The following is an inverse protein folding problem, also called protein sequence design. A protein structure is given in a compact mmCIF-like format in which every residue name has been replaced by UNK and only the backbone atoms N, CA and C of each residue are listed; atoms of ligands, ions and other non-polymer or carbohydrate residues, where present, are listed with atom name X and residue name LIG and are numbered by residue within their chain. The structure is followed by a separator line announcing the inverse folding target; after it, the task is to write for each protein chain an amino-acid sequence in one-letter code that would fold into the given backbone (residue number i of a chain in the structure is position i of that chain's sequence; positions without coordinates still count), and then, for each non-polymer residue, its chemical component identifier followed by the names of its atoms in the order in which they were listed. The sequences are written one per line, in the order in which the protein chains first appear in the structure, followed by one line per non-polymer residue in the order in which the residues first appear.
data_IF_218197296337
#
_entry.id   IF_218197296337
#
_cell.length_a   1.000
_cell.length_b   1.000
_cell.length_c   1.000
_cell.angle_alpha   90.00
_cell.angle_beta   90.00
_cell.angle_gamma   90.00
#
_symmetry.space_group_name_H-M   'P 1'
#
loop_
_entity.id
_entity.type
_entity.pdbx_description
1 polymer ?
#
# COMPACT_ATOMS: atom_id res chain seq x y z
N UNK A 1 -1.89 4.82 47.97
CA UNK A 1 -0.95 3.77 47.21
C UNK A 1 -1.37 3.41 45.51
N UNK A 2 -2.75 4.24 45.49
CA UNK A 2 -2.87 3.87 44.01
C UNK A 2 -2.29 5.03 42.23
N UNK A 3 -1.74 6.05 42.77
CA UNK A 3 -1.35 6.51 41.74
C UNK A 3 -0.09 6.03 41.15
N UNK A 4 1.01 5.21 41.58
CA UNK A 4 2.12 4.33 41.26
C UNK A 4 1.48 3.39 40.57
N UNK A 5 0.66 2.28 40.85
CA UNK A 5 0.16 1.51 40.12
C UNK A 5 -0.61 1.87 38.73
N UNK A 6 -1.31 2.80 38.89
CA UNK A 6 -1.83 3.38 37.87
C UNK A 6 -0.82 3.81 36.64
N UNK A 7 -0.04 4.24 36.96
CA UNK A 7 1.28 5.03 36.57
C UNK A 7 2.14 3.54 35.94
N UNK A 8 2.31 2.64 37.23
CA UNK A 8 3.17 1.20 36.77
C UNK A 8 2.30 0.32 35.47
N UNK A 9 0.66 0.58 35.19
CA UNK A 9 -0.02 0.02 34.42
C UNK A 9 -0.04 0.79 33.16
N UNK A 10 -0.29 2.13 33.05
CA UNK A 10 0.29 2.94 32.06
C UNK A 10 1.59 2.55 31.32
N UNK A 11 2.56 2.60 32.22
CA UNK A 11 3.92 2.13 31.21
C UNK A 11 4.29 0.68 30.89
N UNK A 12 3.35 -0.06 31.28
CA UNK A 12 3.39 -1.50 31.08
C UNK A 12 2.06 -1.17 29.52
N UNK A 13 1.82 -0.80 29.28
CA UNK A 13 0.26 -0.72 28.29
C UNK A 13 1.57 -0.20 26.99
N UNK A 14 2.89 0.99 27.82
CA UNK A 14 3.53 1.35 26.17
C UNK A 14 4.29 0.45 25.30
N UNK A 15 3.89 0.37 24.39
CA UNK A 15 4.71 -0.44 23.41
C UNK A 15 6.06 0.25 23.11
N UNK A 16 6.97 -0.32 23.43
CA UNK A 16 8.36 0.72 22.44
C UNK A 16 8.87 -0.02 21.42
N UNK A 17 8.28 -0.69 20.89
CA UNK A 17 8.69 -1.74 19.87
C UNK A 17 7.73 -2.20 18.44
N UNK A 18 8.18 -2.54 17.51
CA UNK A 18 7.14 -2.85 16.49
C UNK A 18 8.09 -3.81 15.74
N UNK A 19 7.48 -4.69 15.42
CA UNK A 19 7.96 -5.77 14.31
C UNK A 19 7.67 -6.40 13.04
N UNK A 20 8.27 -5.57 12.43
CA UNK A 20 7.76 -5.78 10.87
C UNK A 20 8.15 -7.23 10.37
N UNK A 21 7.38 -8.05 9.76
CA UNK A 21 7.46 -9.19 9.62
C UNK A 21 7.97 -9.49 8.21
N UNK A 22 8.16 -10.45 7.44
CA UNK A 22 8.72 -10.54 5.85
C UNK A 22 7.50 -10.55 4.80
N UNK A 23 6.47 -10.69 5.15
CA UNK A 23 5.20 -10.36 4.45
C UNK A 23 4.50 -9.09 4.90
N UNK A 24 5.21 -8.12 5.56
CA UNK A 24 4.31 -6.76 5.76
C UNK A 24 5.57 -5.61 5.21
N UNK A 25 5.09 -4.73 5.62
CA UNK A 25 5.78 -3.34 4.89
C UNK A 25 5.15 -2.23 6.50
N UNK A 26 6.06 -1.30 6.75
CA UNK A 26 5.81 -0.69 7.45
C UNK A 26 6.08 1.17 7.50
N UNK A 27 5.55 2.07 7.73
CA UNK A 27 5.89 3.03 7.75
C UNK A 27 6.20 3.80 9.08
N UNK A 28 6.88 4.57 9.62
CA UNK A 28 7.50 5.38 10.72
C UNK A 28 7.11 6.56 10.59
N UNK A 29 6.47 7.19 11.80
CA UNK A 29 5.64 8.61 11.57
C UNK A 29 6.47 9.15 13.08
N UNK A 30 6.85 10.25 12.96
CA UNK A 30 7.26 11.20 13.95
C UNK A 30 6.56 12.41 14.14
N UNK A 31 5.74 12.85 14.78
CA UNK A 31 4.94 14.15 15.08
C UNK A 31 4.13 14.30 13.73
N UNK A 32 3.34 13.26 13.61
CA UNK A 32 2.48 13.39 12.04
C UNK A 32 3.20 13.06 11.15
N UNK A 33 4.65 12.87 10.58
CA UNK A 33 5.35 12.72 9.48
C UNK A 33 6.07 11.96 9.48
N UNK A 34 5.80 11.75 8.17
CA UNK A 34 6.49 10.31 7.68
C UNK A 34 8.07 10.62 7.56
N UNK A 35 8.49 9.78 8.44
CA UNK A 35 10.24 9.50 8.47
C UNK A 35 10.97 8.76 7.78
N UNK A 36 12.40 9.04 7.11
CA UNK A 36 12.81 8.18 6.43
C UNK A 36 14.34 7.31 7.18
N UNK A 37 13.94 6.01 7.43
CA UNK A 37 14.82 5.43 8.05
C UNK A 37 16.34 4.60 7.12
N UNK A 38 17.26 4.70 8.13
CA UNK A 38 18.02 3.81 7.36
C UNK A 38 18.41 2.43 6.90
N UNK A 39 18.01 1.94 5.51
CA UNK A 39 17.50 0.86 4.74
C UNK A 39 18.22 -0.37 5.21
N UNK A 40 17.73 -1.28 5.49
CA UNK A 40 17.84 -2.17 6.54
C UNK A 40 18.38 -2.93 5.40
N UNK A 41 19.73 -3.61 5.58
CA UNK A 41 19.74 -4.64 4.24
C UNK A 41 19.89 -6.15 4.87
N UNK A 42 19.69 -6.59 3.84
CA UNK A 42 19.07 -8.13 4.22
C UNK A 42 21.13 -9.31 4.27
N UNK A 43 20.35 -10.41 5.04
CA UNK A 43 22.18 -10.79 5.07
C UNK A 43 23.10 -11.10 4.11
N UNK A 44 22.15 -11.69 2.99
CA UNK A 44 22.99 -11.63 1.77
C UNK A 44 23.49 -10.52 0.88
N UNK A 45 22.71 -9.24 0.92
CA UNK A 45 23.00 -8.13 0.86
C UNK A 45 24.35 -7.60 1.32
N UNK A 46 24.48 -7.52 2.76
CA UNK A 46 25.45 -7.05 3.41
C UNK A 46 26.63 -7.77 3.05
N UNK A 47 26.42 -9.49 2.63
CA UNK A 47 27.49 -10.25 2.25
C UNK A 47 28.04 -9.28 0.84
N UNK A 48 27.24 -9.33 0.21
CA UNK A 48 28.03 -8.69 -1.35
C UNK A 48 28.49 -7.86 -1.08
N UNK A 49 27.71 -6.63 -0.36
CA UNK A 49 28.29 -5.42 -0.10
C UNK A 49 29.82 -5.36 0.76
N UNK A 50 30.12 -6.39 1.48
CA UNK A 50 30.84 -6.74 2.04
C UNK A 50 32.52 -7.26 1.49
N UNK A 51 31.44 -7.67 0.46
CA UNK A 51 32.81 -8.81 -0.64
C UNK A 51 33.31 -7.17 -1.78
N UNK A 52 32.48 -6.28 -2.06
CA UNK A 52 32.93 -5.28 -2.72
C UNK A 52 33.89 -4.36 -2.33
N UNK A 53 33.51 -4.32 -0.79
CA UNK A 53 34.46 -3.31 0.06
C UNK A 53 35.45 -3.90 0.32
N UNK A 54 35.99 -4.98 0.27
CA UNK A 54 37.08 -5.90 0.64
C UNK A 54 37.63 -5.49 -0.93
N UNK A 55 37.36 -6.12 -2.05
CA UNK A 55 37.82 -6.20 -3.38
C UNK A 55 38.31 -4.61 -3.46
N UNK A 56 37.50 -3.50 -2.85
CA UNK A 56 38.28 -2.33 -3.63
C UNK A 56 39.26 -1.93 -2.75
N UNK A 57 39.24 -2.78 -1.05
CA UNK A 57 40.28 -2.43 0.06
C UNK A 57 41.53 -2.94 -0.84
N UNK A 58 41.57 -4.74 -1.71
CA UNK A 58 42.76 -5.10 -2.06
C UNK A 58 43.19 -4.38 -3.68
N UNK A 59 42.19 -3.87 -4.15
CA UNK A 59 42.42 -2.57 -5.40
C UNK A 59 43.32 -1.23 -5.04
N UNK A 60 43.86 -1.41 -3.40
CA UNK A 60 44.54 -0.43 -3.57
C UNK A 60 43.80 1.44 -2.78
N UNK A 61 42.12 0.77 -3.03
CA UNK A 61 41.43 1.69 -2.66
C UNK A 61 41.32 1.71 -0.50
N UNK A 62 41.92 1.14 -0.30
CA UNK A 62 41.68 1.03 1.37
C UNK A 62 43.23 1.56 2.15
N UNK A 63 43.90 1.94 1.37
CA UNK A 63 45.86 1.66 2.28
C UNK A 63 45.26 3.54 3.26
N UNK A 64 45.68 2.63 4.30
CA UNK A 64 45.95 3.77 5.53
C UNK A 64 46.95 4.62 5.54
N UNK A 65 46.37 5.51 4.80
CA UNK A 65 48.00 6.68 5.15
C UNK A 65 47.61 7.68 6.06
N UNK A 66 47.81 7.32 7.46
CA UNK A 66 47.76 8.26 8.31
C UNK A 66 48.69 9.17 8.47
N UNK A 67 49.73 8.91 7.78
CA UNK A 67 51.27 9.63 7.61
C UNK A 67 51.51 10.20 5.95
N UNK A 68 50.52 9.97 5.04
CA UNK A 68 51.01 10.58 4.08
C UNK A 68 49.32 11.09 3.56
N UNK A 69 49.19 12.54 3.53
CA UNK A 69 47.27 12.54 3.21
C UNK A 69 47.50 13.56 1.64
N UNK A 70 48.89 13.21 0.85
CA UNK A 70 48.86 13.23 -0.48
C UNK A 70 48.50 12.55 -1.61
N UNK A 71 48.62 11.40 -0.93
CA UNK A 71 48.45 10.00 -2.15
C UNK A 71 46.98 9.07 -1.51
N UNK A 72 45.96 9.86 -1.27
CA UNK A 72 44.89 8.90 -1.24
C UNK A 72 44.19 8.84 -2.74
N UNK A 73 44.40 7.14 -2.92
CA UNK A 73 43.96 6.80 -4.54
C UNK A 73 42.06 7.44 -4.32
N UNK A 74 42.18 7.77 -6.10
CA UNK A 74 40.24 8.34 -6.19
C UNK A 74 39.48 6.99 -5.83
N UNK A 75 38.60 7.11 -5.10
CA UNK A 75 37.51 6.38 -4.83
C UNK A 75 36.42 6.77 -6.00
N UNK A 76 36.14 5.58 -6.42
CA UNK A 76 34.74 6.03 -7.41
C UNK A 76 33.62 6.39 -6.58
N UNK A 77 33.08 7.66 -7.57
CA UNK A 77 32.34 7.92 -6.91
C UNK A 77 30.83 8.37 -6.16
N UNK A 78 30.40 6.88 -6.22
CA UNK A 78 29.21 6.09 -5.49
C UNK A 78 29.72 5.98 -3.89
N UNK A 79 31.14 5.65 -3.69
CA UNK A 79 31.67 5.37 -2.46
C UNK A 79 31.91 6.31 -1.51
N UNK A 80 31.62 6.24 -0.43
CA UNK A 80 32.25 7.38 0.83
C UNK A 80 33.63 6.72 1.64
N UNK A 81 34.27 7.79 1.95
CA UNK A 81 35.14 6.80 3.12
C UNK A 81 34.41 6.59 4.60
N UNK A 82 34.42 6.00 5.71
CA UNK A 82 34.66 6.02 6.85
C UNK A 82 35.79 7.33 7.73
N UNK A 83 34.79 7.86 8.26
CA UNK A 83 35.77 8.90 9.09
C UNK A 83 36.42 8.31 10.30
N UNK A 84 36.29 7.04 10.56
CA UNK A 84 36.95 6.51 11.58
C UNK A 84 37.89 5.70 11.13
N UNK A 85 38.04 4.71 9.72
CA UNK A 85 38.74 3.76 9.22
C UNK A 85 39.00 4.04 8.77
N UNK A 86 38.79 5.34 7.28
CA UNK A 86 39.51 5.39 6.10
C UNK A 86 39.18 4.54 5.05
N UNK A 87 37.82 3.44 5.77
CA UNK A 87 38.12 2.51 4.71
C UNK A 87 36.82 2.54 3.51
N UNK A 88 36.83 2.09 2.24
CA UNK A 88 35.40 2.71 1.47
C UNK A 88 34.47 2.14 2.23
N UNK A 89 33.72 2.79 2.08
CA UNK A 89 31.62 2.18 2.52
C UNK A 89 31.10 2.47 1.34
N UNK A 90 30.23 1.12 0.98
CA UNK A 90 29.35 1.19 -0.31
C UNK A 90 27.86 2.17 0.03
N UNK A 91 27.49 2.71 -0.84
CA UNK A 91 26.63 4.04 -0.81
C UNK A 91 25.45 3.16 -0.10
N UNK A 92 24.49 1.98 -0.87
CA UNK A 92 23.81 1.37 0.13
C UNK A 92 23.46 1.46 1.30
N UNK A 93 24.63 1.63 2.02
CA UNK A 93 24.82 1.57 3.65
C UNK A 93 23.93 3.15 3.82
N UNK A 94 23.94 4.07 3.16
CA UNK A 94 23.66 5.57 3.52
C UNK A 94 22.36 5.92 3.03
N UNK A 95 21.62 4.54 2.30
CA UNK A 95 20.46 4.86 1.83
C UNK A 95 19.64 5.02 2.62
N UNK A 96 18.36 5.38 2.39
CA UNK A 96 17.13 5.62 3.37
C UNK A 96 16.02 5.65 2.84
N UNK A 97 14.91 5.06 3.01
CA UNK A 97 13.85 4.14 3.04
C UNK A 97 12.67 5.01 3.75
N UNK A 98 11.49 5.09 3.11
CA UNK A 98 10.22 5.62 4.01
C UNK A 98 9.51 4.42 4.45
N UNK A 99 9.85 3.36 3.59
CA UNK A 99 9.46 2.40 4.04
C UNK A 99 9.93 1.16 4.86
N UNK A 100 9.29 0.82 6.08
CA UNK A 100 10.34 -0.26 6.83
C UNK A 100 10.52 -1.56 6.32
N UNK A 101 11.54 -1.96 6.19
CA UNK A 101 11.82 -3.13 5.54
C UNK A 101 11.63 -4.22 7.07
N UNK A 102 11.67 -6.21 6.77
CA UNK A 102 11.70 -7.03 7.95
C UNK A 102 12.37 -6.30 9.62
N UNK A 103 11.84 -6.10 10.54
CA UNK A 103 13.26 -6.49 11.35
C UNK A 103 12.25 -5.70 12.68
N UNK A 104 12.76 -5.19 13.64
CA UNK A 104 12.45 -5.42 14.99
C UNK A 104 12.73 -3.15 14.87
N UNK A 105 11.59 -2.38 15.20
CA UNK A 105 12.48 -1.28 15.59
C UNK A 105 11.49 -0.58 16.25
N UNK A 106 12.50 0.28 16.85
CA UNK A 106 12.38 0.94 18.32
C UNK A 106 11.52 2.30 18.08
N UNK A 107 10.80 2.94 19.23
CA UNK A 107 9.91 3.93 19.18
C UNK A 107 9.88 4.67 19.88
N UNK A 108 9.48 5.56 20.40
CA UNK A 108 9.30 6.31 21.19
C UNK A 108 7.78 6.68 21.22
N UNK A 109 6.74 6.22 22.15
CA UNK A 109 5.36 6.15 22.37
C UNK A 109 5.10 7.88 22.69
N UNK A 110 3.87 7.92 22.38
CA UNK A 110 3.49 9.81 22.46
C UNK A 110 3.69 10.39 21.53
N UNK A 111 5.10 9.89 20.77
CA UNK A 111 6.02 11.02 19.56
C UNK A 111 5.72 10.44 18.46
N UNK A 112 6.33 8.88 18.57
CA UNK A 112 6.42 8.00 17.32
C UNK A 112 5.24 6.97 16.84
N UNK A 113 4.89 6.61 15.87
CA UNK A 113 4.16 5.48 15.45
C UNK A 113 4.22 4.66 14.72
N UNK A 114 4.52 3.27 14.49
CA UNK A 114 4.52 2.98 12.99
C UNK A 114 3.21 2.23 12.86
N UNK A 115 2.70 2.28 11.02
CA UNK A 115 1.73 1.71 10.47
C UNK A 115 2.30 0.39 10.02
N UNK A 116 2.03 -0.43 10.31
CA UNK A 116 1.93 -1.84 9.35
C UNK A 116 1.09 -2.32 8.75
N UNK A 117 1.08 -2.84 7.08
CA UNK A 117 0.22 -3.56 6.23
C UNK A 117 0.95 -4.72 5.39
N UNK A 118 0.39 -5.65 5.31
CA UNK A 118 0.40 -6.76 4.65
C UNK A 118 0.76 -6.29 3.15
N UNK A 119 2.01 -7.17 2.43
CA UNK A 119 2.17 -6.83 1.15
C UNK A 119 1.48 -8.78 0.44
N UNK A 120 1.19 -9.28 1.28
CA UNK A 120 0.34 -10.56 1.06
C UNK A 120 -1.34 -9.87 -0.07
N UNK A 121 -1.66 -10.69 -1.23
CA UNK A 121 -1.72 -10.56 -1.91
C UNK A 121 -3.75 -10.56 -0.97
N UNK A 122 -4.48 -9.58 -1.54
CA UNK A 122 -5.71 -9.27 -0.55
C UNK A 122 -7.11 -9.41 -1.50
N UNK A 123 -7.82 -9.82 -1.15
CA UNK A 123 -9.11 -9.78 -2.02
C UNK A 123 -10.10 -8.57 -1.53
N UNK A 124 -10.90 -7.99 -2.07
CA UNK A 124 -11.67 -6.68 -1.86
C UNK A 124 -12.60 -7.45 -2.42
N UNK A 125 -13.66 -7.33 -1.96
CA UNK A 125 -15.49 -7.57 -2.51
C UNK A 125 -15.94 -5.97 -2.36
N UNK A 126 -16.57 -5.89 -3.28
CA UNK A 126 -17.07 -4.58 -3.88
C UNK A 126 -18.64 -4.37 -3.41
N UNK A 127 -19.18 -5.63 -3.37
CA UNK A 127 -20.43 -6.21 -3.00
C UNK A 127 -21.40 -5.59 -3.98
N UNK A 128 -22.75 -5.17 -3.78
CA UNK A 128 -23.37 -5.18 -5.39
C UNK A 128 -23.73 -3.84 -6.13
N UNK A 129 -23.62 -3.88 -6.97
CA UNK A 129 -23.69 -2.52 -7.79
C UNK A 129 -24.89 -2.90 -8.68
N UNK A 130 -25.98 -1.67 -8.30
CA UNK A 130 -27.16 -1.86 -9.65
C UNK A 130 -26.48 -0.84 -10.93
N UNK A 131 -26.67 -1.88 -12.09
CA UNK A 131 -25.96 -1.23 -13.44
C UNK A 131 -27.06 -1.23 -14.49
N UNK A 132 -27.58 0.27 -14.69
CA UNK A 132 -28.81 0.54 -15.52
C UNK A 132 -28.47 -0.47 -17.27
N UNK A 133 -29.72 -1.26 -17.80
CA UNK A 133 -29.32 -1.64 -19.28
C UNK A 133 -29.49 -0.49 -20.01
N UNK A 134 -29.46 -1.08 -21.58
CA UNK A 134 -30.69 0.05 -22.57
C UNK A 134 -31.82 -0.53 -22.71
N UNK A 135 -32.13 -1.78 -22.22
CA UNK A 135 -33.48 -2.48 -22.78
C UNK A 135 -34.65 -1.69 -22.29
N UNK A 136 -35.70 -1.62 -23.06
CA UNK A 136 -36.87 -0.79 -23.11
C UNK A 136 -37.63 -0.69 -21.44
N UNK A 137 -37.34 -2.05 -21.22
CA UNK A 137 -38.28 -2.53 -19.54
C UNK A 137 -37.82 -1.76 -18.26
N UNK A 138 -36.33 -0.53 -18.42
CA UNK A 138 -35.63 -0.24 -17.40
C UNK A 138 -35.44 -1.26 -16.43
N UNK A 139 -34.83 -2.32 -17.39
CA UNK A 139 -33.86 -3.63 -16.30
C UNK A 139 -32.83 -2.79 -15.73
N UNK A 140 -32.51 -3.09 -14.41
CA UNK A 140 -31.06 -2.85 -14.01
C UNK A 140 -30.33 -4.33 -13.40
N UNK A 141 -29.32 -4.36 -13.83
CA UNK A 141 -28.34 -5.81 -13.21
C UNK A 141 -27.44 -5.12 -12.26
N UNK A 142 -27.97 -6.22 -11.21
CA UNK A 142 -26.96 -6.05 -9.78
C UNK A 142 -25.66 -6.99 -10.13
N UNK A 143 -24.59 -6.43 -10.12
CA UNK A 143 -23.03 -7.20 -10.47
C UNK A 143 -22.39 -7.23 -9.09
N UNK A 144 -21.99 -8.17 -8.79
CA UNK A 144 -21.14 -8.15 -7.44
C UNK A 144 -19.61 -8.29 -8.06
N UNK A 145 -18.96 -8.09 -7.82
CA UNK A 145 -17.39 -7.78 -8.21
C UNK A 145 -16.49 -7.72 -6.68
N UNK A 146 -15.23 -8.81 -7.55
CA UNK A 146 -14.33 -9.01 -6.93
C UNK A 146 -13.15 -8.10 -6.99
N UNK A 147 -12.02 -7.90 -6.03
CA UNK A 147 -10.39 -7.46 -6.64
C UNK A 147 -9.44 -8.36 -6.06
N UNK A 148 -8.65 -8.71 -6.78
CA UNK A 148 -7.57 -9.07 -6.03
C UNK A 148 -6.14 -8.01 -6.22
N UNK A 149 -5.60 -7.50 -5.38
CA UNK A 149 -4.48 -7.21 -5.25
C UNK A 149 -3.46 -7.19 -4.15
N UNK A 150 -2.29 -6.55 -4.53
CA UNK A 150 -1.01 -6.75 -3.47
C UNK A 150 -0.58 -5.01 -3.31
N UNK A 151 -0.25 -5.13 -2.39
CA UNK A 151 0.03 -3.28 -1.52
C UNK A 151 1.71 -3.66 -2.02
N UNK A 152 2.18 -2.60 -3.02
CA UNK A 152 3.51 -2.82 -3.61
C UNK A 152 4.35 -2.15 -2.89
N UNK A 153 3.55 -0.35 -2.51
CA UNK A 153 4.55 0.50 -1.97
C UNK A 153 3.50 0.85 -0.80
N UNK A 154 3.83 0.92 0.63
CA UNK A 154 2.65 1.42 1.67
C UNK A 154 3.14 2.88 1.63
N UNK A 155 3.93 3.59 1.45
CA UNK A 155 4.25 5.20 1.68
C UNK A 155 3.13 5.50 0.41
N UNK A 156 3.09 5.28 -0.63
CA UNK A 156 2.33 5.84 -1.52
C UNK A 156 0.57 5.54 -1.41
N UNK A 157 0.66 3.90 -1.20
CA UNK A 157 -0.54 3.63 -0.16
C UNK A 157 -1.65 5.06 0.66
N UNK A 158 -0.50 5.26 1.62
CA UNK A 158 -1.01 6.03 2.73
C UNK A 158 -1.02 7.31 2.36
N UNK A 159 -0.35 8.16 1.56
CA UNK A 159 -0.14 9.29 1.30
C UNK A 159 -0.75 9.82 0.27
N UNK A 160 -1.00 9.42 -1.12
CA UNK A 160 -1.64 9.45 -2.27
C UNK A 160 -3.18 9.77 -2.42
N UNK A 161 -3.95 8.69 -1.10
CA UNK A 161 -5.44 8.80 -0.64
C UNK A 161 -5.75 8.84 0.81
N UNK A 162 -6.58 8.92 1.30
CA UNK A 162 -6.75 8.78 2.75
C UNK A 162 -6.81 7.53 3.42
N UNK A 163 -8.05 6.38 2.45
CA UNK A 163 -8.10 5.27 2.71
C UNK A 163 -8.37 4.58 1.30
N UNK A 164 -6.67 3.86 1.24
CA UNK A 164 -6.44 3.37 -0.17
C UNK A 164 -7.76 2.26 -0.33
N UNK A 165 -8.25 1.33 0.95
CA UNK A 165 -8.94 0.10 0.27
C UNK A 165 -10.30 0.73 0.04
N UNK A 166 -10.79 1.54 0.36
CA UNK A 166 -12.18 2.63 -0.01
C UNK A 166 -11.92 3.49 -0.97
N UNK A 167 -10.82 3.88 -1.30
CA UNK A 167 -11.09 4.39 -2.27
C UNK A 167 -10.41 4.01 -3.71
N UNK A 168 -9.94 2.47 -3.56
CA UNK A 168 -9.93 1.61 -4.80
C UNK A 168 -11.26 0.51 -4.98
N UNK A 169 -12.29 0.64 -3.65
CA UNK A 169 -13.92 -0.02 -4.25
C UNK A 169 -14.20 1.29 -5.32
N UNK A 170 -14.44 2.70 -4.68
CA UNK A 170 -15.06 3.76 -4.84
C UNK A 170 -14.89 3.33 -6.35
N UNK A 171 -13.31 4.16 -6.67
CA UNK A 171 -12.87 3.77 -8.59
C UNK A 171 -13.21 2.42 -8.84
N UNK A 172 -12.92 1.27 -8.21
CA UNK A 172 -13.62 0.22 -9.44
C UNK A 172 -15.39 0.67 -9.77
N UNK A 173 -15.88 0.70 -8.55
CA UNK A 173 -17.24 1.01 -8.77
C UNK A 173 -17.55 2.06 -10.20
N UNK A 174 -17.02 2.49 -9.85
CA UNK A 174 -17.43 4.31 -10.88
C UNK A 174 -16.98 3.76 -12.19
N UNK A 175 -15.64 2.78 -12.76
CA UNK A 175 -15.06 2.39 -13.85
C UNK A 175 -15.70 1.15 -13.93
N UNK A 176 -16.52 0.39 -13.32
CA UNK A 176 -17.38 -1.05 -13.74
C UNK A 176 -18.36 -0.25 -14.22
N UNK A 177 -18.98 0.90 -13.70
CA UNK A 177 -20.47 1.48 -14.09
C UNK A 177 -19.96 2.37 -15.33
N UNK A 178 -19.34 2.50 -15.46
CA UNK A 178 -18.90 3.36 -17.02
C UNK A 178 -19.02 2.23 -17.79
N UNK A 179 -18.06 1.00 -17.98
CA UNK A 179 -17.57 -0.03 -18.68
C UNK A 179 -18.96 -0.58 -18.99
N UNK A 180 -19.74 -0.63 -17.86
CA UNK A 180 -21.25 -1.38 -18.15
C UNK A 180 -22.19 -0.62 -19.09
N UNK A 181 -22.12 0.82 -19.08
CA UNK A 181 -23.62 1.54 -19.62
C UNK A 181 -23.70 0.82 -21.29
N UNK A 182 -24.72 0.79 -21.58
CA UNK A 182 -25.02 0.60 -22.97
C UNK A 182 -24.89 -0.62 -23.08
N UNK A 183 -25.17 -1.82 -22.54
CA UNK A 183 -25.19 -3.41 -22.72
C UNK A 183 -26.82 -3.65 -22.11
N UNK A 184 -26.75 -4.93 -22.96
CA UNK A 184 -27.86 -5.34 -23.04
C UNK A 184 -28.13 -6.03 -21.76
N UNK A 185 -29.14 -6.85 -21.06
CA UNK A 185 -29.62 -7.69 -20.34
C UNK A 185 -28.75 -8.72 -21.02
N UNK A 186 -29.13 -9.47 -22.64
CA UNK A 186 -28.55 -10.56 -22.63
C UNK A 186 -27.39 -10.37 -22.92
N UNK A 187 -26.24 -9.20 -23.14
CA UNK A 187 -24.75 -9.42 -23.15
C UNK A 187 -24.14 -9.61 -21.67
N UNK A 188 -25.09 -9.58 -20.72
CA UNK A 188 -24.77 -10.34 -19.54
C UNK A 188 -24.68 -11.89 -19.32
N UNK A 189 -25.30 -12.34 -20.21
CA UNK A 189 -25.43 -13.70 -20.03
C UNK A 189 -24.36 -14.30 -20.82
N UNK A 190 -23.42 -13.59 -21.64
CA UNK A 190 -22.04 -13.96 -22.43
C UNK A 190 -20.82 -13.47 -21.88
N UNK A 191 -20.38 -14.71 -21.48
CA UNK A 191 -19.18 -15.11 -21.16
C UNK A 191 -18.12 -14.11 -21.25
N UNK A 192 -17.70 -14.43 -22.89
CA UNK A 192 -16.87 -13.48 -23.55
C UNK A 192 -17.19 -11.85 -23.70
N UNK A 193 -18.20 -11.27 -23.31
CA UNK A 193 -18.74 -10.33 -23.05
C UNK A 193 -18.51 -9.66 -21.82
N UNK A 194 -18.69 -10.35 -20.40
CA UNK A 194 -18.06 -9.88 -18.87
C UNK A 194 -16.19 -10.40 -19.17
N UNK A 195 -15.88 -11.30 -19.48
CA UNK A 195 -13.93 -10.98 -19.45
C UNK A 195 -13.56 -10.01 -20.43
N UNK A 196 -14.47 -9.96 -21.21
CA UNK A 196 -14.03 -8.21 -21.97
C UNK A 196 -14.36 -7.14 -21.36
N UNK A 197 -15.27 -7.24 -20.18
CA UNK A 197 -15.51 -5.99 -19.50
C UNK A 197 -14.55 -6.27 -18.30
N UNK A 198 -13.79 -7.20 -17.45
CA UNK A 198 -13.04 -7.59 -16.73
C UNK A 198 -11.71 -6.97 -17.10
N UNK A 199 -11.46 -7.51 -18.09
CA UNK A 199 -9.98 -6.93 -19.00
C UNK A 199 -9.82 -5.37 -18.81
N UNK A 200 -10.94 -4.33 -19.04
CA UNK A 200 -11.00 -2.93 -19.33
C UNK A 200 -10.98 -2.28 -18.15
N UNK A 201 -11.85 -3.35 -16.99
CA UNK A 201 -11.73 -2.43 -15.88
C UNK A 201 -10.62 -2.65 -15.21
N UNK A 202 -9.88 -3.80 -15.31
CA UNK A 202 -8.27 -3.87 -14.61
C UNK A 202 -7.57 -3.30 -15.27
N UNK A 203 -7.52 -2.78 -16.98
CA UNK A 203 -6.88 -2.21 -17.74
C UNK A 203 -6.85 -0.46 -17.26
N UNK A 204 -7.75 0.12 -17.18
CA UNK A 204 -8.32 1.29 -16.27
C UNK A 204 -7.63 1.64 -15.16
N UNK A 205 -8.08 0.17 -14.12
CA UNK A 205 -8.05 0.58 -12.88
C UNK A 205 -5.72 0.61 -12.81
N UNK A 206 -5.27 -0.37 -13.84
CA UNK A 206 -3.63 -0.43 -13.33
C UNK A 206 -2.74 1.13 -13.53
N UNK A 207 -3.41 1.95 -14.21
CA UNK A 207 -2.90 2.77 -14.88
C UNK A 207 -2.99 3.83 -13.95
N UNK A 208 -4.13 4.27 -13.40
CA UNK A 208 -3.91 4.82 -11.84
C UNK A 208 -3.57 4.86 -10.55
N UNK A 209 -4.03 3.33 -10.25
CA UNK A 209 -3.59 2.58 -8.95
C UNK A 209 -2.56 1.98 -8.96
N UNK A 210 -1.70 1.52 -9.95
CA UNK A 210 -0.58 0.81 -9.80
C UNK A 210 0.42 2.31 -9.63
N UNK A 211 0.30 3.31 -10.97
CA UNK A 211 1.42 4.50 -10.52
C UNK A 211 1.40 5.12 -9.48
N UNK A 212 0.27 6.16 -9.28
CA UNK A 212 -0.29 6.92 -8.25
C UNK A 212 -0.07 6.23 -6.67
N UNK A 213 -0.59 4.94 -6.53
CA UNK A 213 -1.34 5.01 -5.25
C UNK A 213 -0.37 3.41 -5.03
N UNK A 214 0.77 3.13 -5.69
CA UNK A 214 1.67 1.66 -5.04
C UNK A 214 0.98 0.89 -4.89
N UNK A 215 -0.19 -0.04 -5.73
CA UNK A 215 -0.96 -0.84 -5.19
C UNK A 215 -0.70 -1.66 -7.09
N UNK A 216 -0.85 -2.92 -7.19
CA UNK A 216 -0.71 -3.87 -7.84
C UNK A 216 -2.20 -4.95 -8.00
N UNK A 217 -2.61 -4.88 -9.31
CA UNK A 217 -3.92 -5.34 -9.22
C UNK A 217 -3.92 -6.16 -10.09
N UNK A 218 -4.17 -7.54 -9.72
CA UNK A 218 -4.04 -9.19 -10.31
C UNK A 218 -5.19 -9.18 -11.14
N UNK A 219 -6.19 -9.06 -11.00
CA UNK A 219 -7.57 -9.31 -11.04
C UNK A 219 -8.52 -9.20 -10.79
N UNK A 220 -9.43 -8.63 -11.56
CA UNK A 220 -11.01 -8.22 -11.17
C UNK A 220 -12.05 -8.93 -12.02
N UNK A 221 -12.33 -9.54 -10.90
CA UNK A 221 -13.65 -10.98 -11.10
C UNK A 221 -14.90 -10.47 -11.04
N UNK A 222 -15.88 -10.65 -11.59
CA UNK A 222 -17.33 -10.10 -11.73
C UNK A 222 -17.81 -11.62 -11.37
N UNK A 223 -18.75 -12.03 -10.07
CA UNK A 223 -18.59 -13.16 -9.08
C UNK A 223 -20.07 -13.37 -9.70
N UNK A 224 -20.91 -12.43 -9.88
CA UNK A 224 -22.49 -12.67 -10.25
C UNK A 224 -23.20 -11.53 -10.60
N UNK A 225 -24.16 -12.16 -11.55
CA UNK A 225 -24.91 -10.84 -12.00
C UNK A 225 -26.78 -11.15 -12.25
N UNK A 226 -27.43 -10.62 -11.36
CA UNK A 226 -29.00 -11.21 -11.32
C UNK A 226 -29.53 -9.48 -12.03
N UNK A 227 -30.98 -10.04 -12.93
CA UNK A 227 -31.71 -9.15 -13.22
C UNK A 227 -32.26 -8.54 -12.15
N UNK A 228 -32.71 -7.17 -11.77
CA UNK A 228 -33.09 -6.33 -10.80
C UNK A 228 -33.70 -5.72 -11.17
N UNK A 229 -34.66 -5.13 -10.31
CA UNK A 229 -35.54 -3.93 -10.28
C UNK A 229 -35.07 -3.04 -9.18
N UNK A 230 -34.74 -2.26 -9.22
CA UNK A 230 -34.47 -0.71 -8.48
C UNK A 230 -35.34 0.06 -8.32
N UNK A 231 -36.21 0.03 -7.30
CA UNK A 231 -36.80 1.28 -6.71
C UNK A 231 -36.23 2.37 -5.93
N UNK A 232 -35.80 3.99 -6.38
CA UNK A 232 -35.48 4.88 -5.56
C UNK A 232 -36.84 5.16 -4.84
N UNK A 233 -36.87 5.09 -3.50
CA UNK A 233 -37.88 5.99 -2.92
C UNK A 233 -37.65 7.39 -2.52
N UNK A 234 -37.84 8.20 -3.01
CA UNK A 234 -37.38 9.64 -2.88
C UNK A 234 -38.72 9.86 -1.43
N UNK A 235 -38.03 10.23 -0.13
CA UNK A 235 -39.09 10.49 1.23
C UNK A 235 -38.47 12.18 1.20
N UNK A 236 -39.65 12.74 0.41
CA UNK A 236 -39.37 14.34 0.93
C UNK A 236 -39.74 14.73 2.35
N UNK A 237 -39.50 13.89 3.27
CA UNK A 237 -39.94 14.52 4.69
C UNK A 237 -41.17 14.51 4.93
N UNK A 238 -42.36 14.41 4.46
CA UNK A 238 -43.49 14.22 4.55
C UNK A 238 -44.38 12.78 5.01
N UNK A 239 -44.79 12.87 6.33
CA UNK A 239 -45.13 11.36 6.37
C UNK A 239 -45.83 10.69 5.66
N UNK A 240 -46.48 10.36 4.79
CA UNK A 240 -47.45 9.47 3.96
C UNK A 240 -47.76 8.34 4.52
N UNK A 241 -47.95 8.58 6.29
CA UNK A 241 -49.07 7.78 6.76
C UNK A 241 -49.19 8.65 7.63
N UNK A 242 -50.70 9.40 7.94
CA UNK A 242 -51.27 9.54 8.81
C UNK A 242 -51.86 8.64 9.44
N UNK A 243 -51.18 8.00 10.39
CA UNK A 243 -52.90 6.76 11.22
C UNK A 243 -54.23 7.39 11.26
N UNK A 244 -55.01 6.21 11.02
CA UNK A 244 -56.44 7.03 11.37
C UNK A 244 -56.42 7.24 12.59
N UNK A 245 -57.11 8.33 12.97
CA UNK A 245 -57.59 8.33 14.36
C UNK A 245 -59.10 7.86 14.11
N UNK A 246 -58.67 6.66 15.34
CA UNK A 246 -60.02 6.36 16.13
C UNK A 246 -60.61 7.19 16.77
#
# INVERSE_FOLDING_TARGET
MGIIQELADVIGKLKFFEVVHEYQQGLYFRKGRVMDRPLRLDGNEKKKIKAEEKKLVSDGAGYRSFLLPFRRPKLPHKYKRSFITGLPLHPRRFERSRVLRPGIYFFIPLVDSIVIDSRQQKVLNLGNISVPTIDADIKTVIVSCNIRYELMNLYLAYTAVHDYETSLKDHTLSILAKNSRGKRYEDWKDSQVIEKLEKNVMRELKTIVTEKWGLKIHRVYITDHVAGSTQRVLYDGHPLFVPPTG
#
